data_IF_898689423822
#
_entry.id   IF_898689423822
#
_cell.length_a   1.000
_cell.length_b   1.000
_cell.length_c   1.000
_cell.angle_alpha   90.00
_cell.angle_beta   90.00
_cell.angle_gamma   90.00
#
_symmetry.space_group_name_H-M   'P 1'
#
loop_
_entity.id
_entity.type
_entity.pdbx_description
1 polymer ?
#
# COMPACT_ATOMS: atom_id res chain seq x y z
N UNK A 1 -16.80 1.14 -27.63
CA UNK A 1 -15.82 1.65 -26.78
C UNK A 1 -16.13 0.85 -25.64
N UNK A 2 -14.75 -0.31 -25.56
CA UNK A 2 -14.91 -1.00 -24.38
C UNK A 2 -14.48 -0.72 -23.40
N UNK A 3 -15.47 -0.53 -21.91
CA UNK A 3 -15.14 -0.54 -20.90
C UNK A 3 -14.68 -1.71 -20.41
N UNK A 4 -13.14 -1.81 -20.21
CA UNK A 4 -13.02 -3.05 -19.38
C UNK A 4 -13.08 -2.77 -18.07
N UNK A 5 -14.21 -3.57 -17.99
CA UNK A 5 -14.62 -3.67 -16.25
C UNK A 5 -13.50 -4.46 -15.64
N UNK A 6 -12.78 -3.99 -14.47
CA UNK A 6 -11.69 -4.60 -14.18
C UNK A 6 -12.06 -6.15 -13.38
N UNK A 7 -10.97 -7.23 -13.34
CA UNK A 7 -11.72 -8.64 -12.93
C UNK A 7 -11.53 -8.81 -11.76
N UNK A 8 -10.93 -7.32 -10.82
CA UNK A 8 -11.51 -7.56 -9.40
C UNK A 8 -12.71 -6.99 -8.76
N UNK A 9 -13.12 -7.22 -7.51
CA UNK A 9 -14.19 -6.59 -6.93
C UNK A 9 -13.84 -5.14 -6.61
N UNK A 10 -15.25 -4.42 -6.45
CA UNK A 10 -14.80 -3.15 -6.30
C UNK A 10 -15.03 -2.91 -4.68
N UNK A 11 -14.62 -3.21 -3.73
CA UNK A 11 -14.56 -3.38 -2.73
C UNK A 11 -13.12 -3.46 -2.33
N UNK A 12 -12.48 -4.77 -2.89
CA UNK A 12 -11.02 -4.73 -3.02
C UNK A 12 -10.44 -3.79 -3.44
N UNK A 13 -10.85 -3.25 -4.94
CA UNK A 13 -10.33 -1.76 -5.24
C UNK A 13 -10.35 -0.64 -4.20
N UNK A 14 -11.61 -0.54 -3.70
CA UNK A 14 -11.64 0.63 -2.77
C UNK A 14 -10.99 0.83 -1.50
N UNK A 15 -10.64 -0.78 -1.55
CA UNK A 15 -9.61 -0.92 0.13
C UNK A 15 -7.68 -0.34 -0.77
N UNK A 16 -7.75 -0.54 -1.76
CA UNK A 16 -6.45 -0.30 -2.18
C UNK A 16 -6.07 0.74 -2.89
N UNK A 17 -7.33 1.37 -2.89
CA UNK A 17 -7.44 2.81 -3.05
C UNK A 17 -6.91 4.02 -1.70
N UNK A 18 -8.08 3.39 -0.99
CA UNK A 18 -7.75 3.87 0.25
C UNK A 18 -5.86 4.13 1.11
N UNK A 19 -5.57 2.77 0.80
CA UNK A 19 -4.47 2.35 1.10
C UNK A 19 -2.94 2.75 0.46
N UNK A 20 -2.95 3.60 -1.29
CA UNK A 20 -2.53 4.23 -1.60
C UNK A 20 -2.99 5.75 -0.89
N UNK A 21 -3.77 6.11 -1.35
CA UNK A 21 -4.06 7.45 -0.50
C UNK A 21 -2.92 7.39 1.01
N UNK A 22 -3.27 6.52 2.09
CA UNK A 22 -2.62 6.92 2.90
C UNK A 22 -1.32 7.13 3.10
N UNK A 23 -1.18 5.98 2.16
CA UNK A 23 0.66 6.07 1.84
C UNK A 23 1.40 7.49 1.13
N UNK A 24 0.60 7.76 -0.05
CA UNK A 24 0.46 9.19 -0.87
C UNK A 24 0.91 10.13 0.66
N UNK A 25 -0.07 10.59 1.77
CA UNK A 25 -0.03 11.52 2.28
C UNK A 25 1.21 10.94 3.52
N UNK A 26 1.61 10.06 3.78
CA UNK A 26 2.59 9.53 4.26
C UNK A 26 4.01 9.97 3.73
N UNK A 27 4.25 10.07 2.77
CA UNK A 27 5.20 10.13 1.86
C UNK A 27 5.27 12.19 2.13
N UNK A 28 4.27 12.13 1.48
CA UNK A 28 4.61 13.53 1.48
C UNK A 28 4.84 14.36 2.23
N UNK A 29 4.40 13.81 4.15
CA UNK A 29 4.77 14.77 5.24
C UNK A 29 6.43 14.00 5.59
N UNK A 30 6.62 12.84 4.80
CA UNK A 30 8.06 12.48 4.84
C UNK A 30 8.98 12.57 3.93
N UNK A 31 8.14 13.66 3.14
CA UNK A 31 9.68 14.16 1.67
C UNK A 31 9.82 15.52 2.29
N UNK A 32 10.87 15.49 2.62
CA UNK A 32 11.72 17.15 2.49
C UNK A 32 12.27 17.34 1.25
N UNK A 33 12.20 18.22 0.37
CA UNK A 33 12.87 18.05 -0.78
C UNK A 33 14.76 17.67 -1.04
N UNK A 34 14.56 17.47 -2.19
CA UNK A 34 16.16 16.78 -2.37
C UNK A 34 17.46 17.87 -2.58
N UNK A 35 17.27 19.03 -3.03
CA UNK A 35 18.25 19.67 -2.94
C UNK A 35 18.65 20.54 -1.80
N UNK A 36 18.29 20.43 -0.51
CA UNK A 36 18.41 20.94 0.66
C UNK A 36 19.12 20.03 2.14
N UNK A 37 20.58 19.89 1.32
CA UNK A 37 21.06 19.25 2.83
C UNK A 37 21.64 19.99 3.95
N UNK A 38 20.71 19.91 5.21
CA UNK A 38 20.00 20.30 6.29
C UNK A 38 18.92 20.20 6.88
N UNK A 39 19.54 19.49 8.04
CA UNK A 39 18.91 19.05 9.07
C UNK A 39 17.46 18.83 9.12
N UNK A 40 16.94 17.09 9.41
CA UNK A 40 15.78 16.62 10.23
C UNK A 40 15.30 18.02 10.93
N UNK A 41 14.17 18.56 10.17
CA UNK A 41 13.23 19.01 10.50
C UNK A 41 12.82 17.63 11.57
N UNK A 42 12.93 17.62 12.42
CA UNK A 42 12.32 16.78 13.81
C UNK A 42 11.02 16.90 13.25
N UNK A 43 10.67 16.17 13.07
CA UNK A 43 8.71 16.06 13.18
C UNK A 43 8.02 17.11 14.21
N UNK A 44 7.34 17.63 13.83
CA UNK A 44 6.91 18.41 15.13
C UNK A 44 6.02 17.28 15.95
N UNK A 45 5.81 17.59 17.24
CA UNK A 45 5.11 16.60 18.17
C UNK A 45 3.29 16.17 17.33
N UNK A 46 3.04 17.57 16.62
CA UNK A 46 1.72 16.67 15.92
C UNK A 46 1.93 16.19 14.47
N UNK A 47 2.90 16.53 13.86
CA UNK A 47 3.44 15.57 12.42
C UNK A 47 3.70 14.21 13.23
N UNK A 48 4.53 13.63 14.65
CA UNK A 48 4.44 12.54 15.11
C UNK A 48 2.96 12.00 15.11
N UNK A 49 2.34 12.45 16.17
CA UNK A 49 0.74 11.74 15.91
C UNK A 49 0.06 11.52 14.82
N UNK A 50 0.40 12.61 13.68
CA UNK A 50 0.17 12.70 12.49
C UNK A 50 0.65 11.10 11.51
N UNK A 51 1.60 10.65 11.81
CA UNK A 51 2.54 9.95 11.13
C UNK A 51 2.23 8.70 11.95
N UNK A 52 1.96 8.83 13.07
CA UNK A 52 1.42 7.13 14.10
C UNK A 52 -0.08 6.89 13.54
N UNK A 53 -0.65 7.67 13.51
CA UNK A 53 -2.13 7.84 13.11
C UNK A 53 -2.44 7.05 11.41
N UNK A 54 -1.34 7.70 10.30
CA UNK A 54 -1.70 7.16 9.21
C UNK A 54 -0.63 5.47 8.85
N UNK A 55 0.32 5.43 10.22
CA UNK A 55 0.48 4.08 10.14
C UNK A 55 -0.24 3.15 10.39
N UNK A 56 -1.32 3.72 11.53
CA UNK A 56 -2.30 2.13 11.91
C UNK A 56 -3.15 2.50 10.79
N UNK A 57 -3.02 3.24 9.91
CA UNK A 57 -4.44 3.32 8.98
C UNK A 57 -3.99 2.48 7.90
N UNK A 58 -2.61 2.42 8.03
CA UNK A 58 -2.04 2.31 6.66
C UNK A 58 -1.72 0.14 6.99
N UNK A 59 -1.27 -0.29 7.76
CA UNK A 59 -1.37 -1.21 9.04
C UNK A 59 -3.01 -1.79 8.86
N UNK A 60 -3.79 -1.27 9.12
CA UNK A 60 -5.49 -1.79 9.29
C UNK A 60 -6.00 -2.05 7.66
N UNK A 61 -5.49 -1.05 6.56
CA UNK A 61 -5.75 -0.45 5.50
C UNK A 61 -5.00 -2.34 4.62
N UNK A 62 -3.63 -2.54 5.22
CA UNK A 62 -2.47 -3.68 4.56
C UNK A 62 -3.32 -4.96 4.99
N UNK A 63 -4.03 -4.97 6.10
CA UNK A 63 -4.30 -6.62 6.54
C UNK A 63 -5.96 -6.47 5.72
N UNK A 64 -6.49 -5.54 5.74
CA UNK A 64 -8.09 -5.68 5.11
C UNK A 64 -7.97 -6.16 3.68
N UNK A 65 -7.09 -5.62 2.85
CA UNK A 65 -6.27 -5.93 1.31
C UNK A 65 -6.18 -7.63 1.78
N UNK A 66 -5.55 -7.65 2.88
CA UNK A 66 -4.57 -9.25 2.42
C UNK A 66 -5.42 -10.13 3.17
N UNK A 67 -6.62 -9.86 3.72
CA UNK A 67 -7.31 -10.74 4.70
C UNK A 67 -8.75 -10.56 3.24
N UNK A 68 -8.67 -10.04 2.67
CA UNK A 68 -10.35 -10.20 1.58
C UNK A 68 -10.65 -11.42 1.28
N UNK A 69 -12.16 -11.39 0.96
CA UNK A 69 -12.81 -12.52 0.87
C UNK A 69 -12.45 -13.01 -0.36
N UNK A 70 -12.48 -12.26 -1.57
CA UNK A 70 -11.88 -12.44 -3.11
C UNK A 70 -10.92 -13.42 -2.94
N UNK A 71 -10.09 -13.27 -1.89
CA UNK A 71 -8.33 -14.07 -2.19
C UNK A 71 -8.72 -15.04 -1.56
N UNK A 72 -9.88 -15.47 -0.79
CA UNK A 72 -9.76 -16.80 0.20
C UNK A 72 -10.53 -17.26 -1.25
N UNK A 73 -11.55 -16.96 -2.04
CA UNK A 73 -12.18 -17.35 -3.35
C UNK A 73 -10.99 -17.94 -4.27
N UNK A 74 -9.80 -16.95 -4.28
CA UNK A 74 -9.11 -17.44 -5.43
C UNK A 74 -7.87 -18.29 -4.91
N UNK A 75 -7.19 -18.14 -3.30
CA UNK A 75 -6.52 -19.16 -2.97
C UNK A 75 -6.88 -20.44 -3.31
N UNK A 76 -7.36 -20.71 -4.19
CA UNK A 76 -7.02 -22.66 -4.59
C UNK A 76 -5.62 -22.56 -5.13
N UNK A 77 -4.54 -22.56 -4.37
CA UNK A 77 -3.36 -22.39 -4.18
C UNK A 77 -2.86 -22.58 -5.51
N UNK A 78 -2.43 -21.89 -6.47
CA UNK A 78 -1.75 -21.94 -7.49
C UNK A 78 -0.39 -21.63 -7.37
N UNK A 79 0.01 -22.54 -7.16
CA UNK A 79 1.67 -22.81 -6.38
C UNK A 79 2.48 -22.35 -7.82
N UNK A 80 3.02 -20.62 -7.64
CA UNK A 80 4.23 -20.19 -8.92
C UNK A 80 5.53 -20.77 -8.60
N UNK A 81 5.97 -21.75 -9.08
CA UNK A 81 6.52 -22.40 -9.35
C UNK A 81 7.65 -21.25 -9.32
N UNK A 82 8.67 -20.69 -8.98
CA UNK A 82 9.98 -19.93 -8.34
C UNK A 82 10.14 -19.79 -10.05
N UNK A 83 10.78 -19.04 -10.55
CA UNK A 83 11.69 -18.72 -12.08
C UNK A 83 12.39 -19.86 -11.93
N UNK A 84 12.02 -20.86 -12.63
CA UNK A 84 13.73 -21.85 -12.73
C UNK A 84 15.11 -21.13 -13.11
N UNK A 85 15.90 -21.01 -12.06
CA UNK A 85 17.01 -20.37 -12.63
C UNK A 85 17.89 -21.03 -13.81
N UNK A 86 18.13 -20.62 -14.96
CA UNK A 86 18.74 -21.49 -15.84
C UNK A 86 19.75 -22.28 -15.21
N UNK A 87 19.62 -23.63 -15.81
CA UNK A 87 20.99 -24.26 -15.73
C UNK A 87 22.15 -23.85 -16.26
N UNK A 88 23.26 -23.60 -15.88
CA UNK A 88 24.57 -23.30 -16.70
C UNK A 88 25.22 -24.87 -17.10
#
# INVERSE_FOLDING_TARGET
MSSYASPFPDDLLALQQQLHEAQADFHTLATAPPWGTGAAAAFTEEQVDQVEELWERIRELTMAVNEHPYWTSERGLRVVRGRDAGAA
#
